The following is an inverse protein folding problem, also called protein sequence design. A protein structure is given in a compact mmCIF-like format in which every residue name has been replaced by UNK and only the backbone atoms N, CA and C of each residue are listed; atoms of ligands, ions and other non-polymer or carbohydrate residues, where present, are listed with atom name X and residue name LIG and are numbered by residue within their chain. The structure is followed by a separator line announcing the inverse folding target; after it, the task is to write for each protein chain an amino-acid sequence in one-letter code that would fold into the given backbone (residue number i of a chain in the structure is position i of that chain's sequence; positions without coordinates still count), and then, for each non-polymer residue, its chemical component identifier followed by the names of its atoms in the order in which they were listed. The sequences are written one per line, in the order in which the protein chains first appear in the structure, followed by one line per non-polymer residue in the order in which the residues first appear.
data_IF_848149232967
#
_entry.id   IF_848149232967
#
_cell.length_a   1.000
_cell.length_b   1.000
_cell.length_c   1.000
_cell.angle_alpha   90.00
_cell.angle_beta   90.00
_cell.angle_gamma   90.00
#
_symmetry.space_group_name_H-M   'P 1'
#
loop_
_entity.id
_entity.type
_entity.pdbx_description
1 polymer ?
#
# COMPACT_ATOMS: atom_id res chain seq x y z
N UNK A 1 -3.78 3.40 -14.87
CA UNK A 1 -3.44 2.08 -14.46
C UNK A 1 -2.17 1.81 -14.27
N UNK A 2 -1.30 1.10 -13.57
CA UNK A 2 0.06 0.43 -13.04
C UNK A 2 0.08 -0.70 -14.19
N UNK A 3 1.24 -0.25 -14.99
CA UNK A 3 1.67 -1.56 -16.17
C UNK A 3 3.01 -1.91 -15.80
N UNK A 4 3.44 -3.34 -15.68
CA UNK A 4 4.38 -3.71 -15.24
C UNK A 4 5.09 -4.55 -15.87
N UNK A 5 6.55 -4.22 -17.09
CA UNK A 5 6.99 -5.51 -18.10
C UNK A 5 7.95 -6.03 -17.80
N UNK A 6 8.29 -7.71 -17.95
CA UNK A 6 10.01 -7.99 -17.73
C UNK A 6 10.27 -7.23 -16.08
N UNK A 7 10.04 -7.06 -15.42
CA UNK A 7 10.90 -6.13 -14.38
C UNK A 7 11.99 -6.79 -13.55
N UNK A 8 13.03 -6.72 -13.37
CA UNK A 8 13.87 -7.30 -12.88
C UNK A 8 14.91 -6.68 -11.39
N UNK A 9 15.36 -7.14 -10.66
CA UNK A 9 15.73 -6.27 -9.90
C UNK A 9 16.94 -7.80 -8.76
N UNK A 10 18.24 -7.22 -9.00
CA UNK A 10 19.13 -7.98 -7.94
C UNK A 10 19.69 -6.93 -7.09
N UNK A 11 20.58 -7.99 -6.55
CA UNK A 11 21.20 -7.62 -5.34
C UNK A 11 22.35 -8.63 -5.43
N UNK A 12 23.70 -7.81 -5.40
CA UNK A 12 24.55 -8.82 -5.72
C UNK A 12 24.32 -9.66 -7.38
N UNK A 13 24.38 -11.02 -6.89
CA UNK A 13 23.97 -11.83 -8.09
C UNK A 13 22.83 -12.44 -7.42
N UNK A 14 21.66 -12.11 -6.46
CA UNK A 14 20.90 -12.98 -6.27
C UNK A 14 19.51 -11.97 -6.63
N UNK A 15 18.53 -12.84 -7.48
CA UNK A 15 17.35 -11.77 -8.05
C UNK A 15 16.67 -11.82 -6.75
N UNK A 16 16.23 -10.29 -6.58
CA UNK A 16 15.14 -10.60 -5.34
C UNK A 16 13.59 -10.19 -6.30
N UNK A 17 13.30 -9.47 -7.07
CA UNK A 17 12.61 -9.46 -8.13
C UNK A 17 13.24 -10.20 -9.79
N UNK A 18 12.22 -11.06 -10.12
CA UNK A 18 12.44 -11.84 -11.42
C UNK A 18 11.64 -11.81 -12.51
N UNK A 19 11.66 -10.64 -13.54
CA UNK A 19 10.67 -11.49 -14.45
C UNK A 19 9.25 -11.20 -14.61
N UNK A 20 9.01 -9.55 -13.89
CA UNK A 20 7.75 -9.69 -13.25
C UNK A 20 7.13 -8.99 -14.66
N UNK A 21 5.69 -9.64 -15.11
CA UNK A 21 5.05 -8.91 -15.85
C UNK A 21 3.33 -8.76 -15.19
N UNK A 22 2.60 -7.95 -15.21
CA UNK A 22 1.40 -7.64 -15.02
C UNK A 22 0.72 -5.78 -14.83
N UNK A 23 -0.33 -6.14 -14.63
CA UNK A 23 -1.43 -5.21 -14.47
C UNK A 23 -1.89 -4.65 -13.25
N UNK A 24 -1.89 -3.44 -13.14
CA UNK A 24 -3.08 -3.55 -11.45
C UNK A 24 -4.04 -2.63 -11.72
N UNK A 25 -5.02 -3.59 -11.55
CA UNK A 25 -6.64 -2.61 -11.82
C UNK A 25 -6.45 -1.05 -11.30
N UNK A 26 -7.38 -0.25 -11.92
CA UNK A 26 -7.84 0.99 -10.96
C UNK A 26 -8.76 1.08 -10.04
N UNK A 27 -9.03 2.03 -9.55
CA UNK A 27 -10.20 1.90 -8.65
C UNK A 27 -10.31 0.86 -7.71
N UNK A 28 -9.35 -0.25 -7.29
CA UNK A 28 -9.51 -1.13 -6.33
C UNK A 28 -8.61 -1.46 -5.61
N UNK A 29 -8.42 -2.49 -4.39
CA UNK A 29 -7.68 -2.95 -3.49
C UNK A 29 -6.62 -3.97 -3.86
N UNK A 30 -5.65 -4.17 -4.88
CA UNK A 30 -4.68 -4.92 -4.75
C UNK A 30 -4.05 -5.24 -3.75
N UNK A 31 -3.99 -5.89 -2.93
CA UNK A 31 -2.76 -6.90 -2.04
C UNK A 31 -1.85 -7.96 -2.44
N UNK A 32 -0.39 -7.64 -2.33
CA UNK A 32 0.63 -8.14 -2.63
C UNK A 32 1.01 -8.95 -1.84
N UNK A 33 0.61 -10.81 -1.76
CA UNK A 33 0.88 -11.54 -0.73
C UNK A 33 1.59 -12.37 -0.84
N UNK A 34 3.27 -13.53 0.01
CA UNK A 34 3.49 -14.14 0.04
C UNK A 34 4.95 -14.29 0.81
N UNK A 35 5.14 -15.20 0.95
CA UNK A 35 6.35 -15.83 1.93
C UNK A 35 7.68 -14.46 2.17
N UNK A 36 7.75 -14.33 2.99
CA UNK A 36 8.94 -13.36 3.71
C UNK A 36 10.37 -13.67 2.73
N UNK A 37 10.70 -12.40 2.24
CA UNK A 37 11.75 -12.39 1.04
C UNK A 37 11.27 -12.92 -0.36
N UNK A 38 10.09 -12.69 -0.49
CA UNK A 38 9.50 -13.20 -1.82
C UNK A 38 9.56 -11.80 -2.84
N UNK A 39 10.11 -10.73 -2.48
CA UNK A 39 10.36 -9.18 -3.11
C UNK A 39 9.23 -8.73 -3.14
N UNK A 40 7.79 -8.85 -2.11
CA UNK A 40 7.05 -7.58 -2.38
C UNK A 40 7.53 -6.34 -1.87
N UNK A 41 8.10 -5.77 -0.77
CA UNK A 41 7.77 -4.65 -0.79
C UNK A 41 8.82 -4.25 -1.94
N UNK A 42 9.52 -4.81 -2.06
CA UNK A 42 10.73 -3.96 -3.53
C UNK A 42 10.21 -3.74 -4.68
N UNK A 43 9.22 -4.67 -5.39
CA UNK A 43 8.52 -4.39 -5.96
C UNK A 43 7.35 -2.88 -5.71
N UNK A 44 7.28 -3.22 -4.76
CA UNK A 44 6.57 -1.81 -4.46
C UNK A 44 7.01 -1.10 -4.35
N UNK A 45 8.13 -0.42 -3.98
CA UNK A 45 9.11 0.40 -3.97
C UNK A 45 10.11 0.25 -5.28
N UNK A 46 9.64 -0.18 -6.44
CA UNK A 46 9.87 -0.26 -7.68
C UNK A 46 8.83 0.63 -8.67
N UNK A 47 7.46 0.25 -8.18
CA UNK A 47 6.38 1.19 -8.82
C UNK A 47 6.57 2.67 -8.26
N UNK A 48 7.29 2.98 -7.21
CA UNK A 48 6.99 3.79 -6.36
C UNK A 48 8.50 4.78 -6.68
N UNK A 49 8.93 4.15 -7.62
CA UNK A 49 10.54 4.74 -8.10
C UNK A 49 11.61 5.28 -6.81
N UNK A 50 10.84 4.29 -5.65
CA UNK A 50 12.71 4.40 -4.36
C UNK A 50 13.05 3.82 -4.71
N UNK A 51 13.43 2.56 -5.68
CA UNK A 51 14.13 1.92 -5.75
C UNK A 51 14.30 1.71 -7.40
N UNK A 52 15.89 1.43 -7.64
CA UNK A 52 16.05 1.22 -9.34
C UNK A 52 15.96 0.01 -9.59
N UNK A 53 15.63 -0.46 -10.77
CA UNK A 53 15.88 -1.96 -11.18
C UNK A 53 16.69 -1.86 -12.84
N UNK A 54 17.05 -3.36 -12.90
CA UNK A 54 18.17 -3.41 -13.30
C UNK A 54 17.34 -3.75 -14.92
N UNK A 55 16.46 -4.30 -15.23
CA UNK A 55 15.94 -4.49 -16.74
C UNK A 55 14.10 -4.41 -16.40
N UNK A 56 13.37 -4.21 -17.61
CA UNK A 56 12.46 -4.31 -17.78
C UNK A 56 11.41 -2.70 -17.75
N UNK A 57 10.37 -2.40 -17.93
CA UNK A 57 9.67 -1.35 -17.49
C UNK A 57 8.43 -1.15 -16.79
N UNK A 58 8.35 0.37 -16.44
CA UNK A 58 6.98 0.27 -15.42
C UNK A 58 6.15 1.58 -15.98
N UNK A 59 5.08 1.25 -16.54
CA UNK A 59 4.06 2.91 -16.58
C UNK A 59 3.22 2.61 -16.12
N UNK A 60 2.80 3.90 -15.45
CA UNK A 60 1.96 4.78 -15.17
C UNK A 60 0.76 5.38 -15.76
N UNK A 61 -0.17 5.24 -15.88
CA UNK A 61 -1.10 5.84 -16.74
C UNK A 61 -0.61 6.24 -18.50
N UNK A 62 0.08 5.14 -19.28
CA UNK A 62 0.52 4.55 -20.25
C UNK A 62 2.10 5.55 -20.17
N UNK A 63 2.03 6.19 -19.13
CA UNK A 63 3.15 7.03 -19.66
C UNK A 63 4.72 6.42 -18.77
N UNK A 64 5.91 5.41 -19.36
CA UNK A 64 7.18 5.06 -18.62
C UNK A 64 7.38 6.03 -16.68
N UNK A 65 7.48 5.33 -16.40
CA UNK A 65 7.68 6.02 -14.75
C UNK A 65 8.75 7.06 -14.56
N UNK A 66 10.18 6.29 -15.41
CA UNK A 66 11.12 7.01 -15.67
C UNK A 66 11.38 8.53 -16.22
N UNK A 67 9.91 8.88 -16.88
CA UNK A 67 9.69 10.01 -18.09
C UNK A 67 9.16 11.35 -17.29
N UNK A 68 8.69 9.96 -15.66
CA UNK A 68 7.73 11.65 -15.32
C UNK A 68 8.96 12.37 -14.56
N UNK A 69 8.24 13.49 -14.58
CA UNK A 69 8.70 14.68 -13.28
C UNK A 69 8.52 14.58 -11.85
N UNK A 70 9.66 14.57 -11.31
CA UNK A 70 9.52 14.02 -9.39
C UNK A 70 8.07 14.61 -9.01
N UNK A 71 7.87 15.95 -8.86
CA UNK A 71 7.09 17.05 -8.47
C UNK A 71 5.66 16.07 -9.07
N UNK A 72 5.27 15.42 -10.39
CA UNK A 72 4.29 15.53 -11.11
C UNK A 72 3.76 14.17 -10.77
N UNK A 73 5.18 12.63 -10.52
CA UNK A 73 5.39 11.63 -10.23
C UNK A 73 4.56 11.65 -8.48
N UNK A 74 4.94 12.37 -7.87
CA UNK A 74 4.59 12.49 -6.52
C UNK A 74 3.07 13.14 -5.97
N UNK A 75 2.69 13.88 -7.25
CA UNK A 75 1.12 14.40 -6.76
C UNK A 75 0.18 13.25 -7.73
N UNK A 76 0.77 12.00 -8.02
CA UNK A 76 -0.25 10.74 -9.00
C UNK A 76 0.11 9.51 -8.35
N UNK A 77 0.95 9.47 -7.39
CA UNK A 77 1.52 8.32 -6.42
C UNK A 77 2.24 8.92 -5.10
N UNK A 78 1.73 8.48 -4.10
CA UNK A 78 1.57 8.50 -2.58
C UNK A 78 1.63 7.22 -1.86
N UNK A 79 2.75 6.87 -1.61
CA UNK A 79 3.85 5.96 -0.70
C UNK A 79 3.99 5.92 0.82
N UNK A 80 3.53 4.62 1.66
CA UNK A 80 3.69 4.90 3.18
C UNK A 80 4.42 3.55 3.03
N UNK A 81 5.93 4.00 3.53
CA UNK A 81 6.83 2.82 3.84
C UNK A 81 6.68 1.95 4.83
N UNK A 82 7.40 0.60 5.22
CA UNK A 82 7.02 0.03 6.48
C UNK A 82 7.96 0.40 7.71
N UNK A 83 8.57 0.91 8.08
CA UNK A 83 9.11 2.00 9.00
C UNK A 83 9.01 3.55 8.41
N UNK A 84 8.31 3.99 9.59
CA UNK A 84 8.13 5.40 9.41
C UNK A 84 8.53 6.32 10.62
N UNK A 85 9.45 5.55 10.91
CA UNK A 85 10.28 6.12 12.36
C UNK A 85 10.97 8.08 12.14
N UNK A 86 10.37 8.91 12.72
CA UNK A 86 11.19 9.98 12.65
C UNK A 86 11.67 10.40 14.28
N UNK A 87 12.85 10.88 14.25
CA UNK A 87 13.38 11.64 15.31
C UNK A 87 12.95 13.57 15.53
N UNK A 88 12.23 13.75 14.72
CA UNK A 88 11.47 15.56 14.57
C UNK A 88 10.63 15.11 15.13
N UNK A 89 10.52 16.20 16.36
CA UNK A 89 9.30 16.42 17.44
C UNK A 89 8.56 16.84 16.69
N UNK A 90 7.10 16.28 15.92
CA UNK A 90 6.30 16.61 14.54
C UNK A 90 4.66 16.67 15.62
N UNK A 91 4.17 17.75 15.52
CA UNK A 91 2.55 17.37 15.72
C UNK A 91 2.20 16.82 14.57
N UNK A 92 0.71 16.08 14.58
CA UNK A 92 -0.11 15.54 14.37
C UNK A 92 -0.21 15.81 13.12
N UNK A 93 -1.00 17.68 13.33
CA UNK A 93 -0.99 18.22 12.13
C UNK A 93 0.13 18.93 10.85
N UNK A 94 1.39 19.31 11.62
CA UNK A 94 2.36 19.22 11.14
C UNK A 94 2.73 17.69 10.02
N UNK A 95 2.64 16.79 10.25
CA UNK A 95 2.81 15.39 9.77
C UNK A 95 2.33 15.54 8.48
N UNK A 96 0.75 15.61 8.87
CA UNK A 96 -0.32 15.42 7.40
C UNK A 96 0.05 16.32 6.61
N UNK A 97 0.46 17.75 6.96
CA UNK A 97 0.91 19.22 6.05
C UNK A 97 2.04 18.55 5.40
N UNK A 98 2.83 17.59 5.66
CA UNK A 98 4.39 16.89 4.78
C UNK A 98 3.33 16.25 3.14
N UNK A 99 2.03 15.99 3.56
CA UNK A 99 1.80 15.24 2.33
C UNK A 99 0.99 15.94 1.27
N UNK A 100 1.48 17.70 1.68
CA UNK A 100 1.05 18.54 0.45
C UNK A 100 1.82 19.30 0.13
N UNK A 101 3.18 18.67 0.60
CA UNK A 101 4.66 19.59 0.01
C UNK A 101 4.79 19.37 -1.77
N UNK A 102 4.11 18.39 -2.55
CA UNK A 102 4.48 18.05 -4.04
C UNK A 102 3.20 19.24 -4.73
N UNK A 103 2.57 19.59 -3.84
CA UNK A 103 1.66 21.06 -4.27
C UNK A 103 1.94 22.75 -3.67
N UNK A 104 2.46 21.87 -2.58
CA UNK A 104 2.28 24.14 -1.77
C UNK A 104 4.06 24.36 -1.91
N UNK A 105 5.38 23.25 -1.83
CA UNK A 105 6.15 23.25 -1.69
C UNK A 105 6.38 24.24 -0.31
N UNK A 106 5.95 23.91 0.52
CA UNK A 106 5.90 24.09 1.93
C UNK A 106 5.08 25.44 2.29
N UNK A 107 4.70 26.23 1.38
CA UNK A 107 3.48 27.33 1.58
C UNK A 107 2.32 26.55 1.09
N UNK A 108 1.36 26.11 2.46
CA UNK A 108 0.61 25.71 2.53
C UNK A 108 -1.10 26.77 2.12
N UNK A 109 -1.59 26.69 1.04
CA UNK A 109 -2.45 27.54 0.66
C UNK A 109 -3.77 26.84 1.33
N UNK A 110 -5.24 27.70 0.56
CA UNK A 110 -6.34 27.33 1.59
C UNK A 110 -6.55 26.09 1.17
N UNK A 111 -6.53 25.40 -0.09
CA UNK A 111 -7.00 24.13 -0.37
C UNK A 111 -6.22 23.18 -0.33
N UNK A 112 -4.83 23.28 0.22
CA UNK A 112 -4.00 22.18 1.49
C UNK A 112 -4.01 22.16 2.78
N UNK A 113 -4.91 22.99 3.56
CA UNK A 113 -5.14 23.47 4.63
C UNK A 113 -6.67 22.32 4.33
N UNK A 114 -7.23 22.47 3.38
CA UNK A 114 -8.73 21.71 3.40
C UNK A 114 -8.35 20.08 3.18
N UNK A 115 -7.46 20.13 2.60
CA UNK A 115 -6.90 18.45 2.19
C UNK A 115 -6.90 17.58 3.04
N UNK A 116 -5.78 18.86 3.94
CA UNK A 116 -5.41 18.26 5.51
C UNK A 116 -6.64 18.00 6.71
N UNK A 117 -7.78 18.49 6.63
CA UNK A 117 -8.18 18.58 7.68
C UNK A 117 -9.33 17.55 7.46
N UNK A 118 -9.36 17.36 6.14
CA UNK A 118 -10.59 16.08 5.07
C UNK A 118 -9.24 14.90 5.35
N UNK A 119 -8.43 14.56 5.71
CA UNK A 119 -7.21 13.28 5.88
C UNK A 119 -7.54 13.04 7.30
N UNK A 120 -7.29 13.99 8.34
CA UNK A 120 -7.62 13.79 9.47
C UNK A 120 -9.17 13.24 9.91
N UNK A 121 -10.21 13.85 9.48
CA UNK A 121 -11.16 13.51 9.34
C UNK A 121 -11.70 12.09 9.02
N UNK A 122 -11.17 11.61 7.61
CA UNK A 122 -11.21 10.42 7.31
C UNK A 122 -10.38 8.88 8.33
N UNK A 123 -9.62 9.82 9.33
CA UNK A 123 -8.39 8.96 10.22
C UNK A 123 -9.28 9.01 11.33
N UNK A 124 -9.75 9.64 11.59
CA UNK A 124 -10.28 10.20 13.44
C UNK A 124 -9.23 10.47 13.73
N UNK A 125 -8.45 11.63 13.36
CA UNK A 125 -7.59 12.52 14.41
C UNK A 125 -7.87 13.74 14.83
N UNK A 126 -8.63 14.15 14.40
CA UNK A 126 -9.08 16.16 14.88
C UNK A 126 -8.73 16.31 16.24
N UNK A 127 -9.46 15.33 17.12
CA UNK A 127 -8.75 15.51 18.69
C UNK A 127 -7.10 15.42 19.01
N UNK A 128 -6.53 14.92 17.86
CA UNK A 128 -5.08 14.81 18.45
C UNK A 128 -4.39 15.51 17.41
N UNK A 129 -4.81 16.54 16.84
CA UNK A 129 -4.67 17.50 15.79
C UNK A 129 -2.91 18.50 16.49
N UNK A 130 -2.95 18.73 17.82
CA UNK A 130 -1.79 19.77 18.36
C UNK A 130 -1.02 18.65 19.21
N UNK A 131 -0.93 17.18 19.53
CA UNK A 131 -0.54 16.63 20.02
C UNK A 131 0.51 16.06 19.08
N UNK A 132 2.16 15.78 19.81
CA UNK A 132 2.81 15.61 19.45
C UNK A 132 3.06 13.82 19.10
N UNK A 133 3.66 13.38 17.82
CA UNK A 133 3.79 11.79 17.22
C UNK A 133 4.00 11.20 18.70
N UNK A 134 4.83 11.33 19.56
CA UNK A 134 5.95 10.49 20.64
C UNK A 134 4.19 10.47 21.83
N UNK A 135 3.05 11.19 21.45
CA UNK A 135 2.54 11.20 22.78
C UNK A 135 1.56 10.39 22.49
N UNK A 136 1.36 9.56 21.12
CA UNK A 136 0.03 8.86 20.47
C UNK A 136 0.78 7.47 20.38
N UNK A 137 -0.51 6.45 20.87
CA UNK A 137 -0.07 5.14 20.49
C UNK A 137 -0.02 4.87 19.18
N UNK A 138 0.62 3.20 19.07
CA UNK A 138 1.34 3.11 17.99
C UNK A 138 0.03 3.02 16.94
N UNK A 139 -1.21 2.66 16.76
CA UNK A 139 -2.37 2.82 16.25
C UNK A 139 -2.52 4.17 15.70
N UNK A 140 -2.49 4.89 16.52
CA UNK A 140 -2.92 6.41 16.36
C UNK A 140 -1.57 7.13 15.41
N UNK A 141 -0.84 7.07 15.67
CA UNK A 141 0.61 7.28 15.10
C UNK A 141 0.44 6.95 13.35
N UNK A 142 0.01 5.12 13.32
CA UNK A 142 0.12 4.59 12.32
C UNK A 142 -1.23 5.60 11.26
N UNK A 143 -2.30 5.46 11.92
CA UNK A 143 -3.24 6.17 11.33
C UNK A 143 -2.28 8.18 10.76
N UNK A 144 -1.89 8.76 11.56
CA UNK A 144 -1.37 9.81 11.11
C UNK A 144 -0.73 9.75 9.97
N UNK A 145 0.45 8.78 9.55
CA UNK A 145 1.06 8.45 8.55
C UNK A 145 0.33 8.19 7.21
N UNK A 146 -0.84 7.58 7.55
CA UNK A 146 -1.75 7.42 6.54
C UNK A 146 -2.66 8.29 6.25
N UNK A 147 -2.99 9.07 6.91
CA UNK A 147 -3.46 10.41 6.96
C UNK A 147 -2.49 11.15 6.17
N UNK A 148 -1.10 11.42 6.39
CA UNK A 148 -0.42 12.02 5.37
C UNK A 148 -0.44 11.61 4.16
N UNK A 149 -0.48 10.11 3.71
CA UNK A 149 -0.35 10.10 2.40
C UNK A 149 -1.78 10.57 1.54
N UNK A 150 -3.26 10.08 2.33
CA UNK A 150 -4.38 10.92 1.99
C UNK A 150 -4.45 12.05 1.49
N UNK A 151 -3.85 13.19 2.32
CA UNK A 151 -3.15 14.29 2.42
C UNK A 151 -3.02 15.13 0.98
N UNK A 152 -2.05 14.02 0.55
CA UNK A 152 -1.08 14.26 -0.62
C UNK A 152 -2.28 14.10 -1.92
N UNK A 153 -3.52 13.61 -1.77
CA UNK A 153 -4.50 13.44 -2.89
C UNK A 153 -3.84 13.36 -3.90
N UNK A 154 -3.33 11.83 -4.10
CA UNK A 154 -2.85 10.86 -5.69
C UNK A 154 -4.48 10.19 -5.96
N UNK A 155 -3.50 9.91 -7.03
CA UNK A 155 -4.75 8.80 -7.59
C UNK A 155 -4.61 7.81 -7.08
N UNK A 156 -2.96 6.75 -6.97
CA UNK A 156 -2.40 5.90 -6.28
C UNK A 156 -1.72 6.16 -4.80
N UNK A 157 -2.52 4.69 -4.81
CA UNK A 157 -1.64 5.22 -2.90
C UNK A 157 -0.84 3.41 -3.02
N UNK A 158 0.38 3.22 -2.46
CA UNK A 158 0.83 2.52 -2.35
C UNK A 158 1.12 1.74 -0.85
N UNK A 159 1.11 1.12 -0.02
CA UNK A 159 1.14 0.84 1.28
C UNK A 159 1.91 -0.29 1.83
N UNK A 160 3.14 -0.63 2.35
CA UNK A 160 3.87 -1.00 2.64
C UNK A 160 3.68 -1.77 4.19
N UNK A 161 2.84 -2.96 4.79
CA UNK A 161 2.18 -3.43 5.55
C UNK A 161 1.76 -2.48 6.13
N UNK A 162 0.80 -1.76 6.23
CA UNK A 162 0.19 -0.81 6.94
C UNK A 162 -0.49 -1.10 8.29
N UNK A 163 -0.91 -2.18 8.04
CA UNK A 163 -1.31 -2.88 9.67
C UNK A 163 -0.16 -3.49 10.57
N UNK A 164 0.73 -3.58 9.96
CA UNK A 164 1.78 -3.85 11.38
C UNK A 164 1.26 -3.12 12.76
N UNK A 165 1.90 -3.49 13.71
CA UNK A 165 1.77 -2.92 15.40
C UNK A 165 -0.02 -2.35 15.55
N UNK A 166 -0.68 -2.54 14.10
CA UNK A 166 -1.99 -2.18 14.87
C UNK A 166 -2.63 -3.79 15.69
N UNK A 167 -3.83 -3.60 16.75
CA UNK A 167 -4.57 -4.22 17.29
C UNK A 167 -5.69 -4.39 16.30
N UNK A 168 -6.68 -5.98 16.38
CA UNK A 168 -7.31 -6.39 15.47
C UNK A 168 -8.78 -4.69 15.28
N UNK A 169 -8.85 -4.24 16.10
CA UNK A 169 -10.06 -3.13 16.15
C UNK A 169 -9.34 -2.24 14.96
N UNK A 170 -8.65 -1.53 15.30
CA UNK A 170 -7.49 -0.81 14.56
C UNK A 170 -7.08 -1.10 12.88
N UNK A 171 -6.94 -2.64 12.92
CA UNK A 171 -6.63 -2.84 11.62
C UNK A 171 -8.07 -3.12 10.53
N UNK A 172 -9.10 -3.32 11.37
CA UNK A 172 -10.41 -3.42 10.85
C UNK A 172 -10.74 -1.94 10.54
N UNK A 173 -10.89 -1.48 11.28
CA UNK A 173 -11.16 -0.18 10.95
C UNK A 173 -10.84 1.08 9.84
N UNK A 174 -8.91 0.53 9.71
CA UNK A 174 -7.88 0.95 8.81
C UNK A 174 -8.94 0.54 7.18
N UNK A 175 -8.93 -0.67 7.38
CA UNK A 175 -9.15 -1.67 5.94
C UNK A 175 -10.52 -1.21 5.36
N UNK A 176 -11.17 -1.06 6.53
CA UNK A 176 -12.83 -0.12 6.39
C UNK A 176 -12.62 1.73 5.59
N UNK A 177 -11.59 2.14 6.18
CA UNK A 177 -11.32 3.68 5.87
C UNK A 177 -10.61 3.22 4.05
N UNK A 178 -9.84 2.61 4.16
CA UNK A 178 -9.45 2.46 2.44
C UNK A 178 -10.27 1.49 1.60
N UNK A 179 -11.63 0.79 1.79
CA UNK A 179 -12.29 0.69 1.15
C UNK A 179 -13.14 2.15 0.66
N UNK A 180 -13.35 3.02 2.10
CA UNK A 180 -14.03 4.10 1.13
C UNK A 180 -13.28 5.01 0.30
N UNK A 181 -12.12 5.27 0.95
CA UNK A 181 -11.37 6.02 -0.29
C UNK A 181 -11.44 5.40 -1.60
N UNK A 182 -11.14 4.02 -2.08
CA UNK A 182 -11.77 2.89 -3.43
C UNK A 182 -13.19 3.51 -4.18
N UNK A 183 -13.95 3.34 -2.79
CA UNK A 183 -15.43 3.76 -3.07
C UNK A 183 -15.70 5.60 -3.53
N UNK A 184 -15.24 6.19 -3.12
CA UNK A 184 -15.57 7.44 -2.62
C UNK A 184 -14.79 8.37 -3.54
N UNK A 185 -13.74 7.99 -3.23
CA UNK A 185 -12.88 9.46 -3.74
C UNK A 185 -11.99 8.27 -4.98
N UNK A 186 -12.53 7.49 -5.76
CA UNK A 186 -12.17 6.57 -6.91
C UNK A 186 -10.45 6.28 -6.79
N UNK A 187 -9.70 6.05 -5.40
CA UNK A 187 -8.58 5.63 -5.32
C UNK A 187 -8.10 4.41 -5.86
N UNK A 188 -6.76 4.10 -6.63
CA UNK A 188 -6.15 2.63 -6.77
C UNK A 188 -4.87 2.76 -5.34
N UNK A 189 -5.46 1.72 -4.41
CA UNK A 189 -4.88 1.64 -3.46
C UNK A 189 -3.90 0.46 -3.69
N UNK A 190 -2.43 -0.27 -3.30
CA UNK A 190 -1.78 -1.11 -3.60
C UNK A 190 -1.08 -1.56 -2.24
N UNK A 191 -0.81 -2.74 -1.74
CA UNK A 191 -0.67 -3.15 -0.43
C UNK A 191 0.05 -4.30 -0.12
N UNK A 192 1.08 -4.03 0.21
CA UNK A 192 1.65 -5.36 0.67
C UNK A 192 0.84 -6.29 2.05
N UNK A 193 0.99 -7.15 2.08
CA UNK A 193 0.13 -7.97 3.27
C UNK A 193 0.36 -9.37 3.73
N UNK A 194 0.84 -9.72 5.33
CA UNK A 194 1.21 -10.62 5.51
C UNK A 194 -0.35 -11.61 6.34
N UNK A 195 -1.42 -11.03 6.81
CA UNK A 195 -2.53 -11.44 6.69
C UNK A 195 -3.07 -12.15 5.55
N UNK A 196 -3.49 -13.32 5.92
CA UNK A 196 -4.40 -13.51 4.53
C UNK A 196 -5.54 -13.36 4.67
N UNK A 197 -6.11 -13.71 5.68
CA UNK A 197 -7.54 -13.12 6.25
C UNK A 197 -7.99 -12.36 5.98
N UNK A 198 -7.11 -11.09 6.22
CA UNK A 198 -7.37 -9.37 6.06
C UNK A 198 -7.20 -9.79 4.41
N UNK A 199 -6.34 -9.90 3.92
CA UNK A 199 -6.14 -9.84 2.47
C UNK A 199 -7.67 -10.34 1.47
N UNK A 200 -8.17 -11.71 2.18
CA UNK A 200 -9.57 -12.40 1.71
C UNK A 200 -10.36 -11.61 1.63
N UNK A 201 -10.48 -10.81 2.84
CA UNK A 201 -12.18 -10.18 3.41
C UNK A 201 -11.89 -8.92 2.08
N UNK A 202 -10.47 -8.35 2.56
CA UNK A 202 -10.80 -6.41 2.18
C UNK A 202 -10.19 -6.56 0.85
N UNK A 203 -9.52 -7.30 -0.27
CA UNK A 203 -8.77 -7.14 -1.42
C UNK A 203 -10.03 -7.30 -2.77
N UNK A 204 -9.76 -6.23 -3.70
CA UNK A 204 -10.16 -6.95 -4.99
C UNK A 204 -9.58 -7.70 -5.79
N UNK A 205 -8.07 -7.81 -5.65
CA UNK A 205 -6.75 -8.27 -6.53
C UNK A 205 -5.86 -8.79 -5.53
N UNK A 206 -5.26 -9.81 -6.03
CA UNK A 206 -4.56 -10.28 -5.53
C UNK A 206 -3.17 -10.64 -6.66
N UNK A 207 -1.79 -10.18 -5.45
CA UNK A 207 -0.84 -10.11 -6.43
C UNK A 207 0.18 -10.86 -5.54
N UNK A 208 0.43 -12.33 -5.89
CA UNK A 208 0.80 -13.52 -5.36
C UNK A 208 2.36 -13.94 -5.96
N UNK A 209 3.94 -13.36 -5.18
CA UNK A 209 4.55 -13.40 -5.37
C UNK A 209 5.71 -14.68 -4.17
N UNK A 210 6.44 -15.52 -5.36
CA UNK A 210 7.36 -16.21 -4.21
C UNK A 210 8.69 -16.18 -5.02
N UNK A 211 9.77 -16.35 -4.24
CA UNK A 211 11.40 -16.55 -4.91
C UNK A 211 11.18 -15.29 -5.98
N UNK A 212 10.84 -14.04 -5.89
CA UNK A 212 11.26 -13.13 -6.43
C UNK A 212 10.29 -12.99 -7.55
N UNK A 213 9.43 -14.01 -7.63
CA UNK A 213 8.46 -14.06 -9.03
C UNK A 213 7.00 -13.93 -8.70
N UNK A 214 6.30 -13.54 -9.92
CA UNK A 214 5.27 -13.59 -10.22
C UNK A 214 4.31 -14.87 -10.46
N UNK A 215 3.19 -15.38 -9.14
CA UNK A 215 2.92 -16.89 -9.05
C UNK A 215 1.51 -16.98 -9.53
N UNK A 216 0.67 -15.55 -9.11
CA UNK A 216 -0.70 -15.53 -9.58
C UNK A 216 -1.09 -13.74 -9.44
N UNK A 217 -1.67 -13.77 -10.70
CA UNK A 217 -2.51 -12.37 -10.58
C UNK A 217 -3.83 -12.03 -11.24
N UNK A 218 -4.73 -12.45 -10.11
CA UNK A 218 -6.26 -12.29 -10.32
C UNK A 218 -7.01 -11.74 -9.39
N UNK A 219 -8.01 -11.77 -9.79
CA UNK A 219 -9.50 -11.30 -8.36
C UNK A 219 -9.14 -12.55 -7.13
N UNK A 220 -9.81 -11.93 -5.67
CA UNK A 220 -8.91 -12.49 -4.72
C UNK A 220 -9.72 -13.76 -4.32
N UNK A 221 -10.87 -13.98 -4.85
CA UNK A 221 -11.87 -15.15 -5.12
C UNK A 221 -11.13 -16.42 -5.61
N UNK A 222 -10.31 -15.77 -6.47
CA UNK A 222 -9.87 -17.07 -7.66
C UNK A 222 -8.53 -17.38 -7.19
N UNK A 223 -7.75 -16.22 -5.68
CA UNK A 223 -6.53 -16.76 -5.57
C UNK A 223 -6.54 -17.36 -4.47
N UNK A 224 -7.60 -16.88 -3.14
CA UNK A 224 -7.73 -17.39 -2.55
C UNK A 224 -8.58 -18.71 -2.00
N UNK A 225 -7.56 -19.82 -2.87
CA UNK A 225 -8.52 -21.21 -2.78
C UNK A 225 -6.86 -22.10 -2.43
N UNK A 226 -7.14 -23.38 -1.55
CA UNK A 226 -6.55 -24.13 -0.81
C UNK A 226 -5.40 -24.47 -1.80
N UNK A 227 -5.37 -25.24 -2.94
CA UNK A 227 -4.29 -25.72 -3.56
C UNK A 227 -3.13 -24.66 -4.56
N UNK A 228 -3.51 -23.21 -4.24
CA UNK A 228 -2.60 -22.21 -4.82
C UNK A 228 -1.76 -21.23 -3.51
N UNK A 229 -2.92 -21.56 -2.14
CA UNK A 229 -2.16 -20.78 -1.00
C UNK A 229 -1.01 -21.97 -0.49
N UNK A 230 -1.75 -23.34 -0.40
CA UNK A 230 -0.92 -24.58 -0.09
C UNK A 230 0.93 -24.67 -0.98
N UNK A 231 0.69 -24.37 -2.28
CA UNK A 231 1.32 -24.38 -2.89
C UNK A 231 2.53 -22.93 -2.91
N UNK A 232 2.05 -21.87 -2.68
CA UNK A 232 2.61 -20.58 -2.44
C UNK A 232 3.15 -20.14 -1.19
N UNK A 233 2.42 -21.08 0.00
CA UNK A 233 3.11 -21.07 1.44
C UNK A 233 3.94 -21.95 1.83
N UNK A 234 4.00 -22.99 1.18
CA UNK A 234 4.25 -24.37 1.35
C UNK A 234 4.28 -25.26 2.77
N UNK A 235 2.67 -24.95 3.15
CA UNK A 235 2.21 -25.16 4.12
C UNK A 235 0.57 -25.79 3.90
N UNK A 236 0.42 -27.01 4.49
CA UNK A 236 -1.12 -26.84 4.85
C UNK A 236 -1.94 -25.56 5.58
N UNK A 237 -3.08 -25.61 4.07
CA UNK A 237 -4.25 -24.25 4.84
C UNK A 237 -5.43 -25.04 4.09
N UNK A 238 -6.29 -25.10 5.15
CA UNK A 238 -7.44 -25.23 4.60
C UNK A 238 -8.38 -23.93 4.56
N UNK A 239 -9.18 -23.76 3.14
CA UNK A 239 -9.89 -22.91 2.86
C UNK A 239 -11.18 -22.94 3.22
N UNK A 240 -12.23 -22.15 3.82
CA UNK A 240 -13.84 -22.31 4.48
C UNK A 240 -14.67 -21.12 4.06
N UNK A 241 -15.62 -20.85 3.07
CA UNK A 241 -16.66 -20.06 2.98
C UNK A 241 -17.23 -19.79 4.08
N UNK A 242 -17.39 -18.31 4.57
CA UNK A 242 -18.08 -18.16 5.14
C UNK A 242 -18.46 -16.54 5.04
N UNK A 243 -19.82 -16.45 5.07
CA UNK A 243 -20.59 -14.84 5.03
C UNK A 243 -19.91 -15.08 3.28
N UNK A 244 -20.14 -15.31 2.47
CA UNK A 244 -19.14 -15.29 1.05
C UNK A 244 -18.04 -14.83 0.99
N UNK A 245 -17.12 -15.29 2.00
CA UNK A 245 -15.63 -14.75 2.26
C UNK A 245 -14.78 -16.03 2.70
N UNK A 246 -13.82 -15.88 1.73
CA UNK A 246 -12.96 -17.38 2.15
C UNK A 246 -12.36 -16.98 2.93
N UNK A 247 -12.08 -18.12 4.19
CA UNK A 247 -11.45 -17.82 5.40
C UNK A 247 -10.40 -19.15 5.64
N UNK A 248 -9.25 -18.77 5.55
CA UNK A 248 -7.92 -19.56 5.60
C UNK A 248 -7.64 -19.84 6.83
N UNK A 249 -7.84 -21.12 7.30
CA UNK A 249 -7.33 -22.15 8.14
C UNK A 249 -5.87 -22.85 8.31
N UNK A 250 -4.87 -22.16 9.18
CA UNK A 250 -3.36 -22.51 8.87
C UNK A 250 -3.06 -23.00 10.65
N UNK A 251 -3.83 -23.80 10.70
CA UNK A 251 -3.06 -24.45 12.45
C UNK A 251 -3.49 -25.13 12.52
#
# INVERSE_FOLDING_TARGET
MIEIKNISKKYRENYVVKDVTTEIPEEKITCIIGPNGAGKSTLLNMISRFTPWDSGEIKIDGKNIEDWDKTELAKTVATLKQDNSTNIKLTVYELISFGRFPHSNGKLTKEDKEKIEEAMEYMNLKEFRDKYLDELSGGQRQRAYIAMTIAQNTKYILLDEPLNNLDMKSAVQMMKILHKLVKELKKTIVIVMHDINFTSVYSDYILAMKNGKLKHMDKTKNIVIQEKLEKLYEMPIEVKEINNKNICIYF
#
